data_IF_639696164571
#
_entry.id   IF_639696164571
#
_cell.length_a   1.000
_cell.length_b   1.000
_cell.length_c   1.000
_cell.angle_alpha   90.00
_cell.angle_beta   90.00
_cell.angle_gamma   90.00
#
_symmetry.space_group_name_H-M   'P 1'
#
loop_
_entity.id
_entity.type
_entity.pdbx_description
1 polymer ?
#
# COMPACT_ATOMS: atom_id res chain seq x y z
N UNK A 1 26.76 9.88 -70.09
CA UNK A 1 28.05 9.27 -69.40
C UNK A 1 28.67 10.50 -68.49
N UNK A 2 28.85 10.95 -67.52
CA UNK A 2 29.50 9.99 -66.10
C UNK A 2 29.54 10.81 -64.71
N UNK A 3 29.43 10.24 -63.73
CA UNK A 3 29.29 11.16 -62.53
C UNK A 3 30.25 11.91 -61.80
N UNK A 4 29.77 12.37 -60.55
CA UNK A 4 30.47 12.94 -59.60
C UNK A 4 31.23 14.00 -59.47
N UNK A 5 31.13 14.90 -58.73
CA UNK A 5 31.86 14.95 -57.28
C UNK A 5 31.23 15.85 -56.87
N UNK A 6 30.64 15.24 -55.81
CA UNK A 6 29.82 16.13 -54.16
C UNK A 6 30.46 16.90 -53.43
N UNK A 7 30.11 18.44 -53.29
CA UNK A 7 30.65 19.02 -51.81
C UNK A 7 29.72 19.68 -51.00
N UNK A 8 29.25 18.71 -50.49
CA UNK A 8 27.70 19.00 -49.74
C UNK A 8 28.16 19.23 -48.24
N UNK A 9 28.06 20.59 -48.28
CA UNK A 9 28.44 21.08 -46.32
C UNK A 9 26.76 20.52 -45.58
N UNK A 10 27.05 19.62 -45.01
CA UNK A 10 26.60 18.76 -44.07
C UNK A 10 26.56 20.03 -42.77
N UNK A 11 25.45 20.76 -42.54
CA UNK A 11 25.21 21.31 -41.40
C UNK A 11 24.27 20.57 -40.47
N UNK A 12 25.03 19.86 -39.53
CA UNK A 12 24.37 19.02 -38.71
C UNK A 12 23.81 19.63 -37.50
N UNK A 13 22.56 20.23 -37.72
CA UNK A 13 22.15 20.34 -36.42
C UNK A 13 21.28 19.50 -35.56
N UNK A 14 22.43 19.48 -34.70
CA UNK A 14 22.19 18.24 -33.67
C UNK A 14 20.92 18.85 -32.51
N UNK A 15 19.60 18.40 -32.91
CA UNK A 15 18.59 18.90 -32.06
C UNK A 15 18.66 17.91 -30.74
N UNK A 16 19.56 17.80 -30.16
CA UNK A 16 19.58 16.47 -28.94
C UNK A 16 18.43 17.59 -28.64
N UNK A 17 17.26 17.01 -28.38
CA UNK A 17 16.51 16.92 -27.12
C UNK A 17 17.12 16.50 -25.93
N UNK A 18 16.81 16.86 -24.74
CA UNK A 18 17.06 16.55 -23.48
C UNK A 18 16.33 15.35 -23.49
N UNK A 19 16.78 14.20 -23.19
CA UNK A 19 15.82 13.31 -22.48
C UNK A 19 15.73 13.26 -21.56
N UNK A 20 14.73 13.77 -20.94
CA UNK A 20 14.40 14.23 -19.41
C UNK A 20 14.68 13.14 -19.01
N UNK A 21 15.98 12.64 -18.48
CA UNK A 21 16.31 11.70 -17.15
C UNK A 21 15.20 12.58 -15.71
N UNK A 22 13.93 12.52 -15.61
CA UNK A 22 14.31 13.00 -14.74
C UNK A 22 14.68 12.49 -13.69
N UNK A 23 15.45 13.34 -12.53
CA UNK A 23 16.28 12.53 -11.72
C UNK A 23 15.51 12.41 -11.04
N UNK A 24 15.32 11.05 -10.38
CA UNK A 24 14.37 10.19 -9.24
C UNK A 24 14.36 11.16 -8.19
N UNK A 25 13.44 11.48 -8.03
CA UNK A 25 12.79 12.72 -6.90
C UNK A 25 13.88 11.97 -6.15
N UNK A 26 14.16 12.95 -4.91
CA UNK A 26 15.61 12.93 -4.07
C UNK A 26 14.43 12.12 -2.50
N UNK A 27 13.56 12.22 -2.43
CA UNK A 27 12.57 11.17 -1.41
C UNK A 27 12.57 9.53 -1.75
N UNK A 28 13.09 9.21 -3.38
CA UNK A 28 12.59 8.17 -2.99
C UNK A 28 14.34 6.91 -2.70
N UNK A 29 15.23 7.92 -2.99
CA UNK A 29 17.03 7.33 -2.78
C UNK A 29 17.06 6.58 -1.37
N UNK A 30 16.08 7.23 -0.30
CA UNK A 30 16.15 6.60 1.03
C UNK A 30 15.10 5.87 1.59
N UNK A 31 14.14 5.19 0.28
CA UNK A 31 12.96 4.52 0.28
C UNK A 31 13.47 3.23 1.44
N UNK A 32 14.46 2.66 0.79
CA UNK A 32 14.77 1.37 1.68
C UNK A 32 15.24 1.45 3.24
N UNK A 33 15.17 2.66 3.50
CA UNK A 33 15.86 2.99 4.81
C UNK A 33 14.74 3.52 5.73
N UNK A 34 13.69 4.12 4.85
CA UNK A 34 13.10 4.62 5.76
C UNK A 34 11.81 4.25 5.83
N UNK A 35 11.34 2.62 5.08
CA UNK A 35 10.25 2.18 5.31
C UNK A 35 10.10 1.59 6.40
N UNK A 36 11.12 0.34 6.89
CA UNK A 36 11.19 -0.07 8.76
C UNK A 36 10.89 0.68 10.09
N UNK A 37 11.02 2.41 9.32
CA UNK A 37 10.70 3.29 10.36
C UNK A 37 9.55 3.77 10.18
N UNK A 38 8.93 3.84 9.01
CA UNK A 38 7.50 4.03 9.08
C UNK A 38 6.22 2.98 9.60
N UNK A 39 6.62 2.08 9.40
CA UNK A 39 6.15 0.71 9.49
C UNK A 39 6.43 0.68 11.14
N UNK A 40 6.97 1.09 11.75
CA UNK A 40 7.49 1.18 12.90
C UNK A 40 6.36 2.18 13.20
N UNK A 41 6.57 3.66 12.93
CA UNK A 41 5.67 4.76 13.40
C UNK A 41 3.83 4.24 13.11
N UNK A 42 3.70 2.91 12.44
CA UNK A 42 2.23 2.89 12.33
C UNK A 42 1.88 1.79 12.81
N UNK A 43 3.23 1.01 13.50
CA UNK A 43 2.75 0.41 14.70
C UNK A 43 2.43 0.80 15.83
N UNK A 44 3.44 1.73 16.15
CA UNK A 44 3.46 2.38 17.54
C UNK A 44 2.37 3.10 17.77
N UNK A 45 1.56 3.80 16.82
CA UNK A 45 0.33 4.44 16.21
C UNK A 45 -0.88 3.54 16.96
N UNK A 46 -0.94 2.36 16.09
CA UNK A 46 -1.97 1.45 16.09
C UNK A 46 -1.98 0.79 17.69
N UNK A 47 -0.70 0.65 18.25
CA UNK A 47 -0.92 0.37 19.96
C UNK A 47 -1.48 0.88 20.79
N UNK A 48 -1.71 2.08 20.69
CA UNK A 48 -2.75 3.04 21.50
C UNK A 48 -3.85 3.30 20.91
N UNK A 49 -4.60 2.62 20.52
CA UNK A 49 -6.37 1.92 20.32
C UNK A 49 -6.28 0.28 20.41
N UNK A 50 -5.02 -0.49 20.60
CA UNK A 50 -5.00 -1.81 20.27
C UNK A 50 -6.17 -2.62 20.79
N UNK A 51 -5.75 -2.95 21.94
CA UNK A 51 -6.28 -2.72 23.03
C UNK A 51 -8.05 -2.46 23.04
N UNK A 52 -8.45 -1.48 23.00
CA UNK A 52 -9.84 -0.58 22.23
C UNK A 52 -10.70 -2.03 21.52
N UNK A 53 -10.10 -1.99 20.32
CA UNK A 53 -10.28 -2.86 19.29
C UNK A 53 -10.69 -4.55 19.93
N UNK A 54 -9.63 -5.13 20.03
CA UNK A 54 -8.93 -6.19 20.76
C UNK A 54 -10.08 -6.56 21.62
N UNK A 55 -10.11 -5.74 22.29
CA UNK A 55 -11.30 -5.98 23.78
C UNK A 55 -12.76 -5.99 22.79
N UNK A 56 -13.24 -5.43 22.08
CA UNK A 56 -14.63 -5.45 21.43
C UNK A 56 -14.82 -6.54 19.97
N UNK A 57 -13.68 -7.29 19.61
CA UNK A 57 -13.82 -8.10 18.94
C UNK A 57 -14.17 -9.35 19.66
N UNK A 58 -15.78 -9.65 19.35
CA UNK A 58 -15.96 -10.95 20.06
C UNK A 58 -16.12 -12.42 18.83
N UNK A 59 -15.53 -12.48 17.81
CA UNK A 59 -15.98 -12.99 16.54
C UNK A 59 -14.65 -13.52 16.63
N UNK A 60 -14.03 -14.35 17.89
CA UNK A 60 -12.45 -15.23 17.53
C UNK A 60 -12.77 -16.15 16.42
N UNK A 61 -13.90 -17.27 16.13
CA UNK A 61 -14.20 -17.96 15.08
C UNK A 61 -13.51 -17.76 13.76
N UNK A 62 -13.81 -16.30 13.40
CA UNK A 62 -13.49 -15.88 12.47
C UNK A 62 -11.79 -15.19 12.80
N UNK A 63 -11.05 -15.46 11.26
CA UNK A 63 -10.05 -14.46 10.77
C UNK A 63 -9.94 -14.14 10.18
N UNK A 64 -10.25 -12.79 9.81
CA UNK A 64 -10.66 -12.09 8.72
C UNK A 64 -9.66 -11.72 7.59
N UNK A 65 -8.47 -11.55 8.20
CA UNK A 65 -7.14 -11.51 7.17
C UNK A 65 -6.36 -13.33 7.83
N UNK A 66 -7.06 -13.78 6.94
CA UNK A 66 -6.25 -15.04 7.20
C UNK A 66 -4.85 -15.32 6.41
N UNK A 67 -4.22 -16.68 6.72
CA UNK A 67 -2.77 -16.68 5.60
C UNK A 67 -3.16 -16.77 4.47
N UNK A 68 -4.66 -17.31 3.69
CA UNK A 68 -4.32 -16.86 2.18
C UNK A 68 -4.14 -15.26 1.63
N UNK A 69 -4.77 -14.52 2.33
CA UNK A 69 -4.26 -13.46 2.22
C UNK A 69 -2.93 -12.90 2.03
N UNK A 70 -1.62 -13.44 3.05
CA UNK A 70 -0.36 -13.49 3.18
C UNK A 70 -0.54 -14.07 1.45
N UNK A 71 -0.61 -15.50 1.42
CA UNK A 71 0.28 -16.33 -0.01
C UNK A 71 -0.32 -15.51 -1.08
N UNK A 72 -1.71 -14.77 -1.07
CA UNK A 72 -1.70 -13.70 -2.67
C UNK A 72 -1.22 -12.53 -2.61
N UNK A 73 -0.57 -12.17 -1.14
CA UNK A 73 0.70 -11.01 -1.06
C UNK A 73 2.05 -11.28 -2.18
N UNK A 74 1.76 -12.93 -1.65
CA UNK A 74 3.39 -13.16 -2.20
C UNK A 74 3.75 -13.63 -3.85
N UNK A 75 2.01 -13.94 -3.90
CA UNK A 75 1.76 -14.37 -5.17
C UNK A 75 1.66 -13.50 -6.73
N UNK A 76 1.46 -13.92 -7.69
CA UNK A 76 1.14 -12.78 -8.73
C UNK A 76 0.49 -12.10 -8.82
N UNK A 77 -0.66 -11.68 -7.83
CA UNK A 77 -1.18 -10.51 -7.57
C UNK A 77 -1.55 -9.11 -6.08
N UNK A 78 0.11 -10.05 -5.85
CA UNK A 78 0.31 -9.37 -4.25
C UNK A 78 0.51 -7.67 -4.47
N UNK A 79 0.67 -7.27 -5.72
CA UNK A 79 0.15 -5.57 -5.96
C UNK A 79 -0.82 -5.27 -5.76
N UNK A 80 -1.70 -6.00 -6.34
CA UNK A 80 -3.23 -5.73 -6.31
C UNK A 80 -3.65 -5.86 -5.07
N UNK A 81 -3.35 -6.99 -4.38
CA UNK A 81 -4.19 -7.14 -3.26
C UNK A 81 -3.63 -6.61 -2.38
N UNK A 82 -2.61 -5.66 -1.99
CA UNK A 82 -1.92 -4.66 -0.85
C UNK A 82 -2.51 -3.27 -1.75
N UNK A 83 -3.04 -2.93 -2.86
CA UNK A 83 -3.39 -1.76 -3.02
C UNK A 83 -4.83 -1.81 -3.03
N UNK A 84 -5.48 -2.87 -3.12
CA UNK A 84 -7.27 -2.99 -2.63
C UNK A 84 -7.29 -3.10 -0.91
N UNK A 85 -6.21 -3.76 0.16
CA UNK A 85 -6.68 -3.52 0.91
C UNK A 85 -6.19 -2.74 1.62
N UNK A 86 -5.28 -1.79 1.36
CA UNK A 86 -4.57 -0.57 1.40
C UNK A 86 -6.18 0.61 1.60
N UNK A 87 -6.68 0.57 0.15
CA UNK A 87 -7.97 1.31 0.13
C UNK A 87 -9.37 0.51 1.03
N UNK A 88 -9.17 -0.67 0.76
CA UNK A 88 -10.03 -0.92 1.59
C UNK A 88 -10.13 -0.50 3.21
N UNK A 89 -9.09 -0.43 4.04
CA UNK A 89 -8.62 0.15 5.39
C UNK A 89 -9.28 2.15 5.20
N UNK A 90 -8.52 2.34 4.23
CA UNK A 90 -8.70 3.33 4.39
C UNK A 90 -9.96 4.45 3.77
N UNK A 91 -10.76 3.55 3.02
CA UNK A 91 -11.58 4.13 2.43
C UNK A 91 -13.12 3.70 3.58
N UNK A 92 -12.94 2.33 3.92
CA UNK A 92 -14.13 1.47 4.70
C UNK A 92 -14.04 1.57 6.13
N UNK A 93 -13.00 0.76 6.26
CA UNK A 93 -12.98 0.23 7.83
C UNK A 93 -12.19 1.46 8.63
N UNK A 94 -11.33 2.29 8.58
CA UNK A 94 -11.21 3.73 9.30
C UNK A 94 -11.99 4.63 9.57
N UNK A 95 -12.62 4.85 8.29
CA UNK A 95 -14.04 5.93 8.75
C UNK A 95 -15.28 4.82 9.36
N UNK A 96 -15.34 4.32 9.24
CA UNK A 96 -16.66 3.79 10.03
C UNK A 96 -16.15 3.41 11.61
N UNK A 97 -14.70 2.86 11.85
CA UNK A 97 -14.47 2.90 13.01
C UNK A 97 -14.20 3.97 13.66
N UNK A 98 -13.79 5.56 13.25
CA UNK A 98 -14.30 6.53 13.59
C UNK A 98 -15.16 6.69 13.79
N UNK A 99 -16.36 6.32 13.68
CA UNK A 99 -17.44 6.41 14.53
C UNK A 99 -17.80 5.66 15.72
N UNK A 100 -17.28 4.72 15.91
CA UNK A 100 -17.09 3.88 17.00
C UNK A 100 -16.78 4.36 18.36
N UNK A 101 -15.77 5.45 18.18
CA UNK A 101 -15.64 6.02 19.90
C UNK A 101 -14.73 7.41 19.40
N UNK A 102 -15.92 8.48 20.01
CA UNK A 102 -14.80 9.76 20.38
C UNK A 102 -13.82 9.93 20.82
N UNK A 103 -12.89 9.40 21.74
CA UNK A 103 -12.36 9.19 22.46
C UNK A 103 -10.92 8.74 21.55
N UNK A 104 -11.47 7.61 20.48
CA UNK A 104 -10.30 7.22 19.62
C UNK A 104 -10.32 7.49 18.30
N UNK A 105 -11.19 8.63 18.20
CA UNK A 105 -10.96 9.28 16.76
C UNK A 105 -9.96 9.89 16.23
N UNK A 106 -9.26 10.62 16.87
CA UNK A 106 -8.32 11.48 16.54
C UNK A 106 -7.20 10.51 16.31
N UNK A 107 -6.54 9.17 16.95
CA UNK A 107 -5.58 8.08 17.11
C UNK A 107 -6.01 6.93 15.61
N UNK A 108 -7.28 6.87 15.47
CA UNK A 108 -7.88 6.33 14.29
C UNK A 108 -7.62 7.38 12.91
N UNK A 109 -7.62 8.41 13.35
CA UNK A 109 -7.36 9.74 11.75
C UNK A 109 -5.84 9.72 11.76
N UNK A 110 -5.06 10.15 12.54
CA UNK A 110 -3.77 9.49 12.50
C UNK A 110 -3.36 8.40 12.30
N UNK A 111 -3.39 7.51 12.73
CA UNK A 111 -3.43 6.01 11.86
C UNK A 111 -3.48 6.10 10.33
N UNK A 112 -4.59 6.90 9.99
CA UNK A 112 -5.11 6.71 9.20
C UNK A 112 -4.26 7.44 7.62
N UNK A 113 -3.55 8.34 8.26
CA UNK A 113 -2.76 9.58 7.72
C UNK A 113 -1.40 8.97 7.90
N UNK A 114 -1.11 8.12 8.38
CA UNK A 114 0.43 7.49 8.17
C UNK A 114 0.00 5.90 7.37
N UNK A 115 -1.31 5.53 7.15
CA UNK A 115 -1.15 4.99 6.51
C UNK A 115 -0.76 5.35 5.25
N UNK A 116 -2.05 6.29 4.47
CA UNK A 116 -1.80 7.11 3.58
C UNK A 116 -0.49 7.35 3.31
N UNK A 117 0.37 7.85 3.98
CA UNK A 117 1.81 8.47 3.63
C UNK A 117 2.13 7.09 3.27
N UNK A 118 2.22 6.28 4.00
CA UNK A 118 3.34 4.93 3.62
C UNK A 118 2.80 4.25 2.13
N UNK A 119 1.66 4.19 1.87
CA UNK A 119 0.84 4.03 0.46
C UNK A 119 1.25 4.86 -0.84
N UNK A 120 1.25 6.42 -0.39
CA UNK A 120 1.96 6.95 -1.10
C UNK A 120 3.72 6.97 -1.28
N UNK A 121 4.01 6.98 -0.39
CA UNK A 121 5.66 6.47 -0.54
C UNK A 121 5.99 5.28 -1.34
N UNK A 122 5.08 4.33 -1.47
CA UNK A 122 5.00 3.03 -2.05
C UNK A 122 4.73 2.98 -3.97
N UNK A 123 3.99 3.73 -3.69
CA UNK A 123 3.10 4.65 -5.08
C UNK A 123 4.36 4.99 -6.27
N UNK A 124 5.06 6.54 -4.96
CA UNK A 124 6.11 7.08 -5.63
C UNK A 124 6.92 6.24 -5.96
N UNK A 125 7.84 5.93 -5.18
CA UNK A 125 9.05 5.08 -5.21
C UNK A 125 9.60 3.47 -6.14
N UNK A 126 8.41 3.08 -6.19
CA UNK A 126 8.93 1.40 -6.80
C UNK A 126 7.41 1.31 -7.54
N UNK A 127 6.77 2.19 -8.25
CA UNK A 127 5.51 1.99 -8.75
C UNK A 127 4.62 0.76 -8.37
N UNK A 128 4.86 0.31 -6.92
CA UNK A 128 4.12 -0.98 -6.32
C UNK A 128 2.71 -1.43 -6.69
N UNK A 129 1.98 -0.28 -7.28
CA UNK A 129 0.65 -0.24 -7.72
C UNK A 129 -0.34 0.19 -9.16
N UNK A 130 1.14 -0.18 -10.12
CA UNK A 130 0.68 -0.44 -11.11
C UNK A 130 0.10 -1.47 -12.17
N UNK A 131 -1.03 -2.01 -11.04
CA UNK A 131 -1.71 -3.13 -11.72
C UNK A 131 -3.49 -2.97 -11.81
N UNK A 132 -3.84 -3.74 -12.61
CA UNK A 132 -4.91 -3.45 -13.30
C UNK A 132 -6.32 -4.96 -12.94
N UNK A 133 -5.30 -5.86 -12.38
CA UNK A 133 -6.28 -6.99 -11.80
C UNK A 133 -7.35 -6.94 -11.00
N UNK A 134 -8.04 -7.67 -10.35
CA UNK A 134 -8.65 -7.66 -8.69
C UNK A 134 -8.25 -9.01 -8.22
N UNK A 135 -8.34 -8.85 -7.07
CA UNK A 135 -8.13 -9.76 -5.73
C UNK A 135 -9.30 -10.79 -5.92
N UNK A 136 -9.44 -11.58 -5.82
CA UNK A 136 -10.55 -12.93 -5.48
C UNK A 136 -10.71 -12.64 -3.81
N UNK A 137 -9.30 -12.74 -3.12
CA UNK A 137 -9.34 -13.29 -1.66
C UNK A 137 -9.90 -11.76 -1.30
N UNK A 138 -9.24 -10.57 -1.64
CA UNK A 138 -10.11 -9.39 -1.09
C UNK A 138 -11.30 -9.23 -1.33
N UNK A 139 -12.12 -9.66 -2.33
CA UNK A 139 -13.64 -9.88 -2.51
C UNK A 139 -13.83 -10.59 -1.32
N UNK A 140 -13.84 -11.54 -1.41
CA UNK A 140 -14.23 -12.35 0.42
C UNK A 140 -13.88 -11.73 1.73
N UNK A 141 -13.18 -11.34 1.73
CA UNK A 141 -12.50 -10.69 2.98
C UNK A 141 -13.64 -9.12 3.39
N UNK A 142 -13.69 -8.24 2.05
CA UNK A 142 -15.06 -7.57 1.96
C UNK A 142 -16.27 -8.25 2.56
N UNK A 143 -16.92 -9.16 1.52
CA UNK A 143 -18.10 -9.94 1.93
C UNK A 143 -18.61 -10.27 2.98
N UNK A 144 -17.25 -10.84 3.59
CA UNK A 144 -17.30 -11.05 5.57
C UNK A 144 -17.06 -10.06 6.15
N UNK A 145 -16.62 -9.11 6.19
CA UNK A 145 -16.90 -7.76 6.52
C UNK A 145 -18.11 -7.05 6.79
N UNK A 146 -18.80 -6.89 5.15
CA UNK A 146 -19.93 -6.43 5.30
C UNK A 146 -21.57 -7.44 6.11
N UNK A 147 -20.53 -8.75 5.79
CA UNK A 147 -21.69 -9.49 6.71
C UNK A 147 -21.66 -9.83 8.38
N UNK A 148 -20.42 -9.25 8.59
CA UNK A 148 -20.52 -8.79 10.38
C UNK A 148 -21.25 -7.99 10.95
N UNK A 149 -21.66 -6.72 9.92
CA UNK A 149 -22.26 -5.21 10.27
C UNK A 149 -21.18 -4.46 11.52
N UNK A 150 -21.64 -4.26 12.61
CA UNK A 150 -20.84 -3.49 13.51
C UNK A 150 -19.59 -4.22 13.84
N UNK A 151 -20.24 -5.66 14.24
CA UNK A 151 -18.52 -6.36 14.57
C UNK A 151 -17.62 -6.51 13.45
N UNK A 152 -17.60 -6.49 12.05
CA UNK A 152 -16.59 -6.11 11.12
C UNK A 152 -15.81 -5.15 11.74
N UNK A 153 -16.07 -4.06 11.85
CA UNK A 153 -15.27 -3.07 11.90
C UNK A 153 -14.32 -3.20 13.42
N UNK A 154 -14.44 -4.02 14.12
CA UNK A 154 -14.03 -4.44 15.38
C UNK A 154 -13.03 -5.58 15.05
N UNK A 155 -13.38 -6.68 14.31
CA UNK A 155 -12.62 -7.17 13.98
C UNK A 155 -11.41 -7.00 12.70
N UNK A 156 -11.69 -6.17 11.80
CA UNK A 156 -11.02 -5.50 10.96
C UNK A 156 -9.83 -4.98 11.70
N UNK A 157 -10.22 -3.81 12.74
CA UNK A 157 -9.25 -3.34 13.24
C UNK A 157 -8.34 -4.07 14.50
N UNK A 158 -8.99 -5.23 14.57
CA UNK A 158 -8.11 -5.83 15.93
C UNK A 158 -7.17 -6.74 15.01
N UNK A 159 -7.60 -7.11 14.02
CA UNK A 159 -6.63 -7.57 12.93
C UNK A 159 -5.57 -6.44 12.46
N UNK A 160 -5.87 -5.45 12.59
CA UNK A 160 -4.76 -4.46 11.65
C UNK A 160 -3.29 -4.61 12.03
N UNK A 161 -2.80 -5.29 13.32
CA UNK A 161 -1.39 -5.69 13.40
C UNK A 161 -1.16 -7.03 12.29
N UNK A 162 -1.61 -7.58 11.62
CA UNK A 162 -1.33 -8.69 10.97
C UNK A 162 -1.58 -8.04 9.30
N UNK A 163 -2.40 -7.15 9.47
CA UNK A 163 -2.16 -6.50 7.97
C UNK A 163 -1.24 -5.27 7.76
N UNK A 164 -0.39 -4.87 9.06
CA UNK A 164 0.88 -4.72 8.55
C UNK A 164 1.93 -5.51 8.38
N UNK A 165 2.22 -6.63 9.19
CA UNK A 165 2.83 -7.86 9.23
C UNK A 165 3.03 -8.32 7.69
N UNK A 166 1.59 -8.31 7.16
CA UNK A 166 1.35 -8.59 5.56
C UNK A 166 2.22 -7.72 4.85
N UNK A 167 1.80 -6.38 4.67
CA UNK A 167 2.53 -5.30 3.93
C UNK A 167 3.88 -5.34 4.19
N UNK A 168 4.71 -5.89 5.06
CA UNK A 168 6.43 -5.57 5.61
C UNK A 168 6.80 -7.06 4.85
N UNK A 169 6.05 -8.23 4.60
CA UNK A 169 6.25 -9.58 4.51
C UNK A 169 6.38 -9.08 2.59
N UNK A 170 5.20 -8.42 2.17
CA UNK A 170 5.31 -8.39 0.79
C UNK A 170 6.34 -7.25 0.25
N UNK A 171 6.85 -6.21 1.35
CA UNK A 171 7.81 -5.01 0.78
C UNK A 171 9.19 -5.89 1.11
N UNK A 172 9.67 -6.97 2.25
CA UNK A 172 10.73 -7.52 2.06
C UNK A 172 10.93 -7.96 1.08
N UNK A 173 9.45 -9.00 0.53
CA UNK A 173 10.23 -9.63 -0.62
C UNK A 173 10.41 -8.60 -1.93
N UNK A 174 10.10 -7.77 -2.40
CA UNK A 174 9.99 -6.44 -3.38
C UNK A 174 11.56 -5.97 -3.08
N UNK A 175 12.00 -6.16 -1.93
CA UNK A 175 13.78 -5.45 -1.92
C UNK A 175 14.49 -6.58 -2.51
N UNK A 176 14.26 -8.31 -2.47
CA UNK A 176 14.98 -9.12 -2.51
C UNK A 176 15.01 -9.63 -4.34
N UNK A 177 14.08 -8.59 -4.72
CA UNK A 177 14.05 -8.85 -6.43
C UNK A 177 14.50 -7.52 -7.11
#
# INVERSE_FOLDING_TARGET
MQTCSALVLLLLAASTLPARCSPAEPSCLHFSELLPARLKELRIKFEEIKDYFQSKDNELSIQLLSSELLDEFKGNFGCQSVSEMMRFYMEEVLPSAMRTSADHQQSMGDLGNLLLSLKTMMRRCHRFFTCEKKSRTIKHIKETFDKMNENGIYKAMGEFDIFINYIEEYLLMKRRK
#
